data_IF_825180077045
#
_entry.id   IF_825180077045
#
_cell.length_a   1.000
_cell.length_b   1.000
_cell.length_c   1.000
_cell.angle_alpha   90.00
_cell.angle_beta   90.00
_cell.angle_gamma   90.00
#
_symmetry.space_group_name_H-M   'P 1'
#
loop_
_entity.id
_entity.type
_entity.pdbx_description
1 polymer ?
#
# COMPACT_ATOMS: atom_id res chain seq x y z
N UNK A 1 -11.52 17.71 -13.34
CA UNK A 1 -10.48 17.44 -12.59
C UNK A 1 -9.94 18.84 -12.70
N UNK A 2 -9.60 19.82 -11.44
CA UNK A 2 -9.40 20.81 -11.53
C UNK A 2 -7.31 20.35 -11.15
N UNK A 3 -6.22 21.33 -12.03
CA UNK A 3 -4.95 21.22 -12.30
C UNK A 3 -4.54 20.89 -10.55
N UNK A 4 -5.70 21.43 -9.50
CA UNK A 4 -4.63 21.34 -8.45
C UNK A 4 -4.31 19.82 -8.02
N UNK A 5 -5.59 19.63 -7.89
CA UNK A 5 -5.99 17.88 -7.64
C UNK A 5 -5.48 16.74 -8.22
N UNK A 6 -4.99 17.06 -9.82
CA UNK A 6 -4.21 16.77 -10.47
C UNK A 6 -2.82 16.17 -10.01
N UNK A 7 -1.87 17.38 -9.64
CA UNK A 7 -0.94 17.72 -9.10
C UNK A 7 -0.83 17.06 -8.25
N UNK A 8 -1.52 16.97 -7.32
CA UNK A 8 -1.68 16.31 -5.72
C UNK A 8 -1.63 14.83 -5.92
N UNK A 9 -2.82 14.58 -6.87
CA UNK A 9 -3.18 12.99 -7.12
C UNK A 9 -1.68 12.52 -7.60
N UNK A 10 -0.76 13.58 -8.62
CA UNK A 10 0.52 12.59 -8.95
C UNK A 10 1.50 12.94 -7.81
N UNK A 11 1.84 13.93 -7.15
CA UNK A 11 2.82 13.96 -6.17
C UNK A 11 2.54 12.74 -4.80
N UNK A 12 1.42 12.34 -4.75
CA UNK A 12 0.72 11.60 -4.07
C UNK A 12 1.55 10.30 -4.19
N UNK A 13 0.44 10.06 -6.05
CA UNK A 13 1.57 8.31 -6.21
C UNK A 13 2.87 8.13 -6.24
N UNK A 14 3.92 9.37 -6.83
CA UNK A 14 5.46 9.04 -6.55
C UNK A 14 5.81 8.92 -5.37
N UNK A 15 5.66 9.52 -4.00
CA UNK A 15 5.43 10.21 -2.91
C UNK A 15 5.06 8.38 -2.57
N UNK A 16 3.93 7.63 -2.83
CA UNK A 16 3.70 6.12 -2.28
C UNK A 16 4.87 5.10 -3.25
N UNK A 17 4.98 5.31 -4.20
CA UNK A 17 5.48 4.31 -4.75
C UNK A 17 6.87 4.54 -4.72
N UNK A 18 7.56 5.68 -4.03
CA UNK A 18 8.93 5.60 -3.96
C UNK A 18 9.41 5.05 -2.86
N UNK A 19 8.18 4.38 -1.35
CA UNK A 19 8.28 3.93 -0.28
C UNK A 19 9.08 2.84 -0.80
N UNK A 20 8.67 1.93 -2.21
CA UNK A 20 9.70 0.67 -2.27
C UNK A 20 10.95 0.99 -2.40
N UNK A 21 11.24 1.61 -3.03
CA UNK A 21 12.70 2.27 -3.03
C UNK A 21 13.57 2.44 -1.83
N UNK A 22 12.56 3.27 -1.33
CA UNK A 22 13.33 3.20 0.43
C UNK A 22 13.65 2.45 1.06
N UNK A 23 12.31 1.62 0.84
CA UNK A 23 12.55 0.56 1.65
C UNK A 23 13.35 -0.29 1.40
N UNK A 24 13.89 -1.08 0.00
CA UNK A 24 14.81 -1.95 -0.46
C UNK A 24 16.03 -1.03 -0.37
N UNK A 25 16.09 0.25 -0.02
CA UNK A 25 18.04 0.95 0.43
C UNK A 25 17.60 0.52 2.32
N UNK A 26 16.66 0.28 2.91
CA UNK A 26 16.82 0.22 4.25
C UNK A 26 16.92 -1.67 4.31
N UNK A 27 16.02 -2.88 3.74
CA UNK A 27 16.21 -3.82 4.41
C UNK A 27 17.50 -4.45 3.84
N UNK A 28 18.84 -3.58 2.73
CA UNK A 28 20.06 -4.49 2.53
C UNK A 28 21.02 -3.73 3.90
N UNK A 29 20.52 -2.82 4.64
CA UNK A 29 21.03 -2.51 5.88
C UNK A 29 20.65 -2.30 6.98
N UNK A 30 19.32 -3.17 7.14
CA UNK A 30 19.07 -3.10 8.65
C UNK A 30 18.00 -4.43 8.67
N UNK A 31 17.57 -4.95 9.78
CA UNK A 31 16.89 -5.64 9.76
C UNK A 31 15.36 -5.34 9.80
N UNK A 32 14.78 -5.98 8.53
CA UNK A 32 13.44 -5.55 7.81
C UNK A 32 12.44 -4.98 9.13
N UNK A 33 11.94 -6.42 9.72
CA UNK A 33 10.86 -6.09 11.10
C UNK A 33 11.08 -4.86 12.05
N UNK A 34 12.45 -4.69 12.74
CA UNK A 34 12.82 -4.08 13.44
C UNK A 34 12.97 -2.58 12.98
N UNK A 35 13.50 -2.27 11.87
CA UNK A 35 13.45 -0.88 11.28
C UNK A 35 12.06 -0.62 10.55
N UNK A 36 10.90 -1.70 10.26
CA UNK A 36 9.65 -1.18 10.37
C UNK A 36 8.99 -1.09 11.71
N UNK A 37 9.04 -2.06 12.45
CA UNK A 37 8.57 -1.48 14.05
C UNK A 37 8.72 0.31 14.26
N UNK A 38 10.36 0.17 14.10
CA UNK A 38 10.78 1.37 14.68
C UNK A 38 9.92 2.71 13.84
N UNK A 39 10.03 2.54 12.39
CA UNK A 39 9.29 3.50 11.45
C UNK A 39 7.49 3.86 11.97
N UNK A 40 7.23 2.99 12.67
CA UNK A 40 5.85 2.65 12.51
C UNK A 40 5.11 3.22 14.23
N UNK A 41 6.63 3.06 14.82
CA UNK A 41 6.73 3.47 16.53
C UNK A 41 6.52 5.20 16.20
N UNK A 42 7.79 5.76 15.61
CA UNK A 42 7.42 7.53 15.07
C UNK A 42 6.70 7.86 14.27
N UNK A 43 6.36 7.23 13.10
CA UNK A 43 5.06 7.78 12.48
C UNK A 43 3.92 7.60 13.26
N UNK A 44 3.59 6.84 14.10
CA UNK A 44 2.38 6.36 14.83
C UNK A 44 2.31 7.81 16.16
N UNK A 45 3.21 7.51 16.36
CA UNK A 45 3.77 9.01 17.74
C UNK A 45 3.16 10.04 17.00
N UNK A 46 4.20 10.48 16.26
CA UNK A 46 3.58 11.86 15.23
C UNK A 46 2.08 11.69 14.73
N UNK A 47 1.61 10.75 14.10
CA UNK A 47 0.44 11.08 13.78
C UNK A 47 -0.59 11.27 14.71
N UNK A 48 -0.29 10.49 15.74
CA UNK A 48 -1.21 10.41 17.16
C UNK A 48 -1.19 12.12 17.60
N UNK A 49 0.09 12.44 17.70
CA UNK A 49 -0.12 14.09 18.11
C UNK A 49 -0.43 14.96 17.16
N UNK A 50 -0.46 14.90 15.95
CA UNK A 50 -1.01 15.36 14.91
C UNK A 50 -2.84 15.29 14.69
N UNK A 51 -2.90 14.09 15.53
CA UNK A 51 -4.49 14.15 15.53
C UNK A 51 -5.17 15.09 16.71
N UNK A 52 -4.23 14.81 17.56
CA UNK A 52 -4.78 15.30 19.30
C UNK A 52 -4.87 17.19 19.19
N UNK A 53 -3.80 17.75 18.04
CA UNK A 53 -3.61 19.26 17.76
C UNK A 53 -4.77 19.59 16.74
N UNK A 54 -5.36 18.55 15.76
CA UNK A 54 -6.84 18.44 14.90
C UNK A 54 -7.97 18.29 15.82
N UNK A 55 -7.96 18.05 17.46
CA UNK A 55 -8.95 17.88 18.51
C UNK A 55 -9.48 16.29 18.43
N UNK A 56 -8.79 15.83 17.60
CA UNK A 56 -8.67 14.25 17.62
C UNK A 56 -8.77 13.45 18.61
N UNK A 57 -9.40 12.52 18.95
CA UNK A 57 -9.12 11.61 20.45
C UNK A 57 -9.45 10.49 20.55
N UNK A 58 -8.86 9.72 21.18
CA UNK A 58 -9.01 7.95 21.12
C UNK A 58 -10.33 7.51 21.93
N UNK A 59 -10.90 8.42 22.67
CA UNK A 59 -11.56 8.20 23.97
C UNK A 59 -13.22 8.11 22.96
N UNK A 60 -12.79 8.83 21.81
CA UNK A 60 -14.38 8.99 21.13
C UNK A 60 -14.46 8.17 20.05
N UNK A 61 -13.60 7.29 19.91
CA UNK A 61 -13.76 6.03 18.90
C UNK A 61 -14.55 5.19 19.15
N UNK A 62 -15.34 4.92 18.25
CA UNK A 62 -16.57 3.70 18.19
C UNK A 62 -15.90 2.23 18.58
N UNK A 63 -16.38 1.37 18.55
CA UNK A 63 -16.05 0.08 18.56
C UNK A 63 -15.59 -0.31 16.95
N UNK A 64 -16.06 -0.02 16.16
CA UNK A 64 -16.14 -0.51 14.89
C UNK A 64 -14.29 0.44 14.18
N UNK A 65 -14.27 1.82 15.10
CA UNK A 65 -13.18 2.46 14.35
C UNK A 65 -12.34 1.88 15.03
N UNK A 66 -12.13 1.26 16.80
CA UNK A 66 -11.44 0.16 17.36
C UNK A 66 -11.07 -1.07 16.63
N UNK A 67 -12.11 -1.84 15.98
CA UNK A 67 -11.68 -2.84 15.07
C UNK A 67 -10.63 -2.42 13.71
N UNK A 68 -11.20 -1.41 13.35
CA UNK A 68 -10.32 -0.75 11.89
C UNK A 68 -9.20 -0.65 12.19
N UNK A 69 -8.68 -0.16 13.53
CA UNK A 69 -7.25 0.29 13.93
C UNK A 69 -6.31 -0.75 14.41
N UNK A 70 -7.28 -1.89 14.93
CA UNK A 70 -6.70 -3.38 15.36
C UNK A 70 -6.15 -4.00 13.76
N UNK A 71 -7.57 -4.42 13.27
CA UNK A 71 -7.56 -5.33 11.72
C UNK A 71 -6.45 -4.76 10.90
N UNK A 72 -6.26 -2.70 10.77
CA UNK A 72 -5.48 -2.04 9.59
C UNK A 72 -3.79 -2.19 10.87
N UNK A 73 -3.99 -2.49 11.53
CA UNK A 73 -2.68 -2.51 12.40
C UNK A 73 -1.90 -4.10 12.26
N UNK A 74 -2.92 -4.98 12.50
CA UNK A 74 -2.13 -5.81 12.02
C UNK A 74 -2.04 -6.63 10.73
N UNK A 75 -3.04 -6.52 9.97
CA UNK A 75 -2.89 -7.21 8.40
C UNK A 75 -2.42 -6.31 7.90
N UNK A 76 -2.32 -4.77 7.87
CA UNK A 76 -1.81 -4.01 6.64
C UNK A 76 -0.36 -3.54 7.09
N UNK A 77 -0.01 -3.13 8.42
CA UNK A 77 1.39 -2.58 9.06
C UNK A 77 2.17 -3.85 9.54
N UNK A 78 1.49 -4.72 10.06
CA UNK A 78 2.60 -6.06 10.77
C UNK A 78 1.90 -7.17 9.39
N UNK A 79 1.30 -7.57 9.03
CA UNK A 79 1.46 -8.61 8.26
C UNK A 79 1.91 -8.27 6.63
N UNK A 80 0.93 -7.54 6.17
CA UNK A 80 0.88 -6.73 4.45
C UNK A 80 2.93 -6.18 4.78
N UNK A 81 2.92 -4.85 5.09
CA UNK A 81 3.84 -4.87 5.32
C UNK A 81 5.42 -5.03 5.52
N UNK A 82 5.16 -6.16 6.87
CA UNK A 82 5.99 -6.82 7.62
C UNK A 82 6.70 -7.63 6.08
N UNK A 83 5.83 -8.35 5.41
CA UNK A 83 6.17 -9.63 4.55
C UNK A 83 6.55 -8.86 3.39
N UNK A 84 6.44 -7.56 3.26
CA UNK A 84 7.03 -6.90 2.02
C UNK A 84 8.12 -6.61 2.23
N UNK A 85 8.61 -6.08 3.65
CA UNK A 85 10.08 -5.79 3.79
C UNK A 85 10.76 -6.56 3.93
N UNK A 86 10.36 -7.79 4.48
CA UNK A 86 11.05 -9.18 4.40
C UNK A 86 11.37 -9.55 2.50
N UNK A 87 10.53 -9.60 2.38
CA UNK A 87 10.84 -10.03 1.09
C UNK A 87 11.56 -9.32 -0.03
N UNK A 88 11.76 -7.51 0.03
CA UNK A 88 12.56 -7.12 -0.42
C UNK A 88 13.89 -7.14 -0.11
N UNK A 89 14.37 -7.94 0.61
CA UNK A 89 16.03 -8.53 1.00
C UNK A 89 16.18 -9.69 -0.28
N UNK A 90 15.64 -10.21 -0.95
CA UNK A 90 15.42 -10.92 -2.07
C UNK A 90 14.80 -10.49 -2.90
N UNK A 91 14.25 -9.73 -3.19
CA UNK A 91 13.75 -9.15 -4.50
C UNK A 91 13.63 -7.96 -5.06
N UNK A 92 13.43 -7.35 -6.45
CA UNK A 92 13.61 -5.62 -6.81
C UNK A 92 12.88 -5.08 -6.05
N UNK A 93 12.70 -3.95 -5.72
CA UNK A 93 11.63 -3.01 -5.23
C UNK A 93 10.64 -2.77 -6.17
N UNK A 94 11.25 -2.57 -7.65
CA UNK A 94 10.27 -2.28 -8.76
C UNK A 94 9.20 -3.66 -9.39
N UNK A 95 9.87 -4.61 -8.57
CA UNK A 95 8.89 -6.22 -9.11
C UNK A 95 8.18 -5.86 -7.57
N UNK A 96 8.69 -5.64 -6.00
CA UNK A 96 7.35 -5.54 -4.56
C UNK A 96 6.69 -4.75 -5.61
N UNK A 97 6.29 -3.64 -5.80
CA UNK A 97 5.57 -2.05 -5.73
C UNK A 97 4.82 -2.84 -7.27
N UNK A 98 5.06 -3.96 -8.04
CA UNK A 98 4.11 -4.28 -8.85
C UNK A 98 3.36 -5.16 -8.28
N UNK A 99 3.76 -6.54 -7.24
CA UNK A 99 2.68 -7.01 -7.04
C UNK A 99 1.74 -6.53 -6.07
N UNK A 100 2.48 -5.73 -5.35
CA UNK A 100 1.46 -4.62 -4.15
C UNK A 100 0.53 -4.25 -4.99
N UNK A 101 0.76 -3.63 -6.48
CA UNK A 101 -0.51 -2.44 -6.96
C UNK A 101 -1.55 -3.78 -7.55
N UNK A 102 -1.46 -4.93 -7.60
CA UNK A 102 -2.31 -6.04 -7.99
C UNK A 102 -3.10 -6.16 -6.81
N UNK A 103 -3.35 -5.64 -5.95
CA UNK A 103 -3.86 -5.71 -4.32
C UNK A 103 -5.76 -5.20 -4.71
N UNK A 104 -6.03 -4.23 -5.74
CA UNK A 104 -7.40 -3.72 -5.98
C UNK A 104 -7.96 -4.89 -6.65
N UNK A 105 -7.19 -5.73 -7.52
CA UNK A 105 -7.79 -6.67 -8.70
C UNK A 105 -8.02 -7.95 -7.60
N UNK A 106 -6.97 -7.86 -6.80
CA UNK A 106 -7.66 -9.02 -5.47
C UNK A 106 -8.97 -8.69 -4.33
N UNK A 107 -8.75 -7.10 -4.75
CA UNK A 107 -9.89 -6.98 -3.38
C UNK A 107 -11.38 -6.90 -4.16
N UNK A 108 -11.14 -6.99 -5.68
CA UNK A 108 -12.40 -7.01 -6.29
C UNK A 108 -12.63 -8.49 -7.01
N UNK A 109 -11.68 -9.64 -6.79
CA UNK A 109 -12.06 -10.69 -7.21
C UNK A 109 -12.46 -11.54 -5.91
N UNK A 110 -12.45 -11.07 -4.66
CA UNK A 110 -12.97 -11.66 -3.37
C UNK A 110 -14.01 -11.28 -3.40
N UNK A 111 -14.62 -9.57 -3.70
CA UNK A 111 -15.60 -8.59 -3.31
C UNK A 111 -16.55 -9.80 -4.18
N UNK A 112 -16.39 -9.97 -5.49
CA UNK A 112 -17.45 -10.63 -6.30
C UNK A 112 -17.10 -12.13 -6.20
N UNK A 113 -16.14 -12.91 -5.48
CA UNK A 113 -16.42 -14.66 -5.71
C UNK A 113 -17.05 -15.10 -3.60
N UNK A 114 -16.75 -13.86 -2.87
CA UNK A 114 -16.66 -14.54 -1.32
C UNK A 114 -17.82 -13.44 -1.23
N UNK A 115 -18.19 -11.91 -1.58
CA UNK A 115 -19.56 -11.24 -1.28
C UNK A 115 -20.38 -11.03 -1.91
N UNK A 116 -20.34 -11.59 -3.20
CA UNK A 116 -21.52 -11.93 -3.93
C UNK A 116 -21.89 -10.43 -5.05
N UNK A 117 -20.33 -9.45 -5.10
CA UNK A 117 -20.68 -7.79 -5.53
C UNK A 117 -20.70 -8.36 -7.39
N UNK A 118 -21.16 -7.71 -7.76
CA UNK A 118 -21.47 -8.07 -9.33
C UNK A 118 -20.26 -6.94 -9.94
N UNK A 119 -19.32 -7.85 -10.62
CA UNK A 119 -18.59 -7.05 -11.72
C UNK A 119 -19.34 -6.66 -13.18
N UNK A 120 -19.27 -6.12 -13.47
CA UNK A 120 -19.75 -5.47 -15.06
C UNK A 120 -18.77 -6.59 -15.69
N UNK A 121 -19.02 -6.97 -17.29
CA UNK A 121 -18.08 -7.83 -18.25
C UNK A 121 -16.93 -6.88 -18.29
N UNK A 122 -16.72 -5.24 -18.34
CA UNK A 122 -15.62 -4.77 -18.45
C UNK A 122 -14.50 -4.80 -17.16
N UNK A 123 -15.21 -5.38 -15.73
CA UNK A 123 -14.56 -5.80 -14.98
C UNK A 123 -13.52 -6.81 -14.32
N UNK A 124 -14.50 -8.46 -15.16
CA UNK A 124 -14.31 -9.25 -15.29
C UNK A 124 -12.70 -9.45 -16.13
N UNK A 125 -13.22 -8.36 -17.50
CA UNK A 125 -12.07 -8.21 -18.59
C UNK A 125 -11.01 -7.79 -17.59
N UNK A 126 -11.20 -7.01 -17.12
CA UNK A 126 -10.13 -5.73 -16.28
C UNK A 126 -9.26 -6.89 -15.28
N UNK A 127 -9.81 -7.73 -14.73
CA UNK A 127 -9.65 -8.75 -13.76
C UNK A 127 -8.44 -10.02 -14.59
N UNK A 128 -9.10 -10.57 -15.92
CA UNK A 128 -7.97 -11.07 -16.68
C UNK A 128 -7.25 -10.59 -17.03
N UNK A 129 -6.81 -9.34 -17.60
CA UNK A 129 -5.98 -8.69 -18.11
C UNK A 129 -4.92 -8.23 -17.32
N UNK A 130 -5.29 -7.92 -15.38
CA UNK A 130 -4.67 -8.12 -14.66
C UNK A 130 -3.82 -9.52 -14.40
N UNK A 131 -4.46 -10.42 -14.42
CA UNK A 131 -3.68 -11.76 -14.47
C UNK A 131 -2.16 -11.75 -15.36
N UNK A 132 -3.05 -11.51 -16.62
CA UNK A 132 -2.12 -11.76 -18.01
C UNK A 132 -1.02 -10.61 -17.39
N UNK A 133 -0.89 -9.99 -17.17
CA UNK A 133 0.48 -8.86 -16.98
C UNK A 133 0.80 -9.37 -15.50
N UNK A 134 0.43 -10.12 -14.92
CA UNK A 134 1.13 -10.59 -13.94
C UNK A 134 1.80 -11.84 -14.57
N UNK A 135 1.24 -12.69 -14.95
CA UNK A 135 1.90 -13.47 -15.80
C UNK A 135 2.88 -13.34 -16.58
N UNK A 136 2.98 -12.02 -17.75
CA UNK A 136 4.20 -11.27 -18.54
C UNK A 136 5.00 -11.17 -17.83
N UNK A 137 5.28 -10.41 -16.55
CA UNK A 137 6.27 -10.05 -15.89
C UNK A 137 6.65 -11.12 -15.22
N UNK A 138 5.88 -12.01 -14.15
CA UNK A 138 6.38 -13.61 -13.57
C UNK A 138 7.19 -14.28 -14.50
N UNK A 139 6.26 -14.34 -15.86
CA UNK A 139 7.96 -15.42 -16.67
C UNK A 139 9.35 -14.82 -17.46
N UNK A 140 9.21 -13.18 -17.51
CA UNK A 140 10.13 -12.84 -17.63
C UNK A 140 11.16 -12.94 -16.10
N UNK A 141 11.27 -12.69 -14.83
CA UNK A 141 11.28 -12.48 -13.79
C UNK A 141 12.02 -14.00 -13.16
N UNK A 142 10.80 -14.97 -13.41
CA UNK A 142 11.85 -16.18 -13.13
C UNK A 142 12.81 -16.91 -13.69
N UNK A 143 12.60 -16.37 -15.42
CA UNK A 143 13.50 -16.84 -16.39
C UNK A 143 15.15 -15.66 -15.38
N UNK A 144 14.74 -14.76 -15.40
CA UNK A 144 15.85 -13.98 -14.66
C UNK A 144 16.48 -14.48 -13.62
N UNK A 145 16.12 -15.49 -12.46
CA UNK A 145 16.37 -15.82 -11.42
C UNK A 145 15.93 -15.19 -10.04
N UNK A 146 14.95 -14.47 -10.18
CA UNK A 146 14.27 -13.36 -9.30
C UNK A 146 13.25 -15.03 -7.74
N UNK A 147 14.00 -14.47 -6.63
CA UNK A 147 13.65 -15.50 -5.49
C UNK A 147 12.01 -16.12 -5.49
N UNK A 148 11.49 -16.98 -5.77
CA UNK A 148 10.13 -17.00 -5.60
C UNK A 148 9.27 -17.19 -4.43
N UNK A 149 10.32 -17.24 -3.10
CA UNK A 149 9.97 -16.94 -1.55
C UNK A 149 9.53 -16.09 -1.48
N UNK A 150 10.26 -14.70 -1.90
CA UNK A 150 10.34 -13.41 -2.25
C UNK A 150 8.78 -12.80 -2.89
N UNK A 151 8.68 -13.52 -3.69
CA UNK A 151 7.59 -13.12 -4.96
C UNK A 151 6.53 -13.75 -3.99
N UNK A 152 6.30 -14.77 -3.31
CA UNK A 152 5.13 -15.40 -2.88
C UNK A 152 4.91 -14.78 -1.73
N UNK A 153 6.02 -14.29 -0.63
CA UNK A 153 5.45 -13.49 0.28
C UNK A 153 5.00 -12.21 0.12
N UNK A 154 5.20 -11.16 -1.26
CA UNK A 154 4.28 -10.38 -1.94
C UNK A 154 3.09 -10.46 -2.31
N UNK A 155 2.85 -11.56 -2.68
CA UNK A 155 1.45 -12.17 -3.10
C UNK A 155 0.36 -12.32 -2.06
N UNK A 156 1.44 -13.00 -0.87
CA UNK A 156 0.57 -13.08 0.22
C UNK A 156 0.10 -11.77 1.16
N UNK A 157 0.82 -11.36 1.32
CA UNK A 157 1.22 -9.54 1.63
C UNK A 157 -0.11 -8.87 1.16
N UNK A 158 -0.11 -8.92 -0.34
CA UNK A 158 -0.92 -7.89 -1.20
C UNK A 158 -2.41 -8.96 -1.02
N UNK A 159 -2.86 -9.90 -0.71
CA UNK A 159 -3.82 -11.01 -0.13
C UNK A 159 -4.40 -10.32 1.26
N UNK A 160 -3.31 -10.38 2.13
CA UNK A 160 -3.70 -10.27 3.49
C UNK A 160 -4.52 -8.46 3.42
N UNK A 161 -3.73 -7.76 2.80
CA UNK A 161 -3.86 -6.33 2.61
C UNK A 161 -5.46 -6.18 2.12
N UNK A 162 -6.14 -6.97 1.26
CA UNK A 162 -7.33 -7.02 0.32
C UNK A 162 -8.23 -7.75 0.96
N UNK A 163 -8.05 -8.70 2.02
CA UNK A 163 -9.31 -9.07 2.74
C UNK A 163 -9.52 -7.99 4.20
N UNK A 164 -8.04 -7.49 4.46
CA UNK A 164 -8.44 -6.35 5.58
C UNK A 164 -8.91 -5.46 4.70
N UNK A 165 -9.12 -4.89 3.85
CA UNK A 165 -9.45 -3.95 3.02
C UNK A 165 -10.92 -4.09 2.74
N UNK A 166 -11.53 -5.11 2.40
CA UNK A 166 -12.78 -5.86 2.53
C UNK A 166 -13.31 -5.53 3.82
N UNK A 167 -12.95 -5.85 4.68
CA UNK A 167 -13.21 -6.12 6.49
C UNK A 167 -13.38 -4.88 7.08
N UNK A 168 -12.39 -3.73 6.25
CA UNK A 168 -12.84 -2.45 7.24
C UNK A 168 -13.48 -1.18 6.44
N UNK A 169 -14.24 -2.04 5.57
CA UNK A 169 -15.69 -1.05 4.80
C UNK A 169 -16.25 -0.46 5.33
N UNK A 170 -16.06 0.99 4.95
CA UNK A 170 -17.24 1.90 6.37
C UNK A 170 -16.46 2.41 7.47
N UNK A 171 -15.54 1.76 8.13
CA UNK A 171 -14.87 2.14 9.60
C UNK A 171 -14.34 3.31 9.52
N UNK A 172 -13.97 4.16 8.47
CA UNK A 172 -13.51 5.27 8.09
C UNK A 172 -14.76 6.18 8.05
N UNK A 173 -16.14 6.14 8.08
CA UNK A 173 -16.90 7.33 8.30
C UNK A 173 -17.30 7.50 10.19
N UNK A 174 -16.76 8.82 10.21
CA UNK A 174 -17.17 9.49 11.75
C UNK A 174 -16.25 10.35 12.01
N UNK A 175 -15.36 10.52 11.12
CA UNK A 175 -14.25 11.63 11.94
C UNK A 175 -12.90 11.10 12.49
N UNK A 176 -12.09 11.64 13.20
CA UNK A 176 -11.09 11.08 14.09
C UNK A 176 -9.95 9.58 13.03
N UNK A 177 -9.98 10.43 11.99
CA UNK A 177 -9.26 9.76 10.28
C UNK A 177 -7.91 9.82 11.39
N UNK A 178 -6.96 10.67 11.29
CA UNK A 178 -5.79 10.73 11.34
C UNK A 178 -5.59 10.18 13.06
N UNK A 179 -6.35 10.22 13.81
CA UNK A 179 -6.58 9.47 15.17
C UNK A 179 -6.09 7.75 14.94
N UNK A 180 -7.58 6.98 13.99
CA UNK A 180 -7.06 5.98 13.67
C UNK A 180 -5.72 5.56 12.63
N UNK A 181 -5.26 5.88 11.88
CA UNK A 181 -4.11 6.44 11.07
C UNK A 181 -2.85 6.01 12.02
N UNK A 182 -2.90 7.13 13.30
CA UNK A 182 -1.74 7.16 14.53
C UNK A 182 -1.62 5.91 15.23
N UNK A 183 -3.06 5.41 15.66
CA UNK A 183 -3.19 4.75 16.28
C UNK A 183 -2.86 3.26 15.71
N UNK A 184 -3.35 2.91 14.54
CA UNK A 184 -3.34 1.50 13.61
C UNK A 184 -0.92 1.70 13.32
N UNK A 185 -0.86 2.42 13.22
CA UNK A 185 0.57 2.48 13.29
C UNK A 185 1.18 2.50 14.31
N UNK A 186 0.90 2.54 15.67
CA UNK A 186 1.18 2.01 16.82
C UNK A 186 1.31 0.88 17.03
N UNK A 187 -0.03 0.06 17.08
CA UNK A 187 -0.40 -1.32 16.54
C UNK A 187 0.69 -2.23 15.69
N UNK A 188 0.87 -1.86 14.44
CA UNK A 188 1.77 -2.20 13.72
C UNK A 188 3.41 -2.65 14.30
N UNK A 189 3.85 -1.36 15.27
CA UNK A 189 4.92 -0.94 15.57
C UNK A 189 5.09 -2.21 16.70
N UNK A 190 3.87 -2.01 17.92
CA UNK A 190 3.82 -3.04 18.82
C UNK A 190 3.94 -4.64 18.44
N UNK A 191 3.19 -4.95 17.57
CA UNK A 191 3.38 -6.35 16.89
C UNK A 191 4.13 -6.54 16.15
N UNK A 192 4.90 -6.16 15.34
CA UNK A 192 6.45 -6.30 14.90
C UNK A 192 7.74 -5.90 16.14
N UNK A 193 7.43 -4.96 17.30
CA UNK A 193 8.37 -4.94 18.00
C UNK A 193 8.55 -6.29 18.94
N UNK A 194 7.10 -6.87 19.13
CA UNK A 194 7.16 -8.32 19.72
C UNK A 194 7.65 -9.35 18.82
N UNK A 195 7.35 -9.59 17.39
CA UNK A 195 7.66 -10.75 17.22
C UNK A 195 9.22 -10.40 16.26
N UNK A 196 9.44 -9.34 16.04
CA UNK A 196 11.01 -9.12 15.29
C UNK A 196 11.93 -9.84 15.67
N UNK A 197 12.35 -9.95 17.52
CA UNK A 197 13.56 -10.65 17.91
C UNK A 197 13.26 -12.57 17.91
N UNK A 198 12.35 -12.79 17.06
CA UNK A 198 12.49 -14.22 17.01
C UNK A 198 12.66 -14.93 15.82
N UNK A 199 12.61 -13.57 14.78
CA UNK A 199 13.17 -13.73 13.31
C UNK A 199 14.41 -13.19 13.30
N UNK A 200 14.91 -12.04 13.36
CA UNK A 200 15.62 -11.27 13.57
C UNK A 200 16.61 -10.57 14.28
N UNK A 201 17.96 -10.56 14.27
CA UNK A 201 18.76 -10.30 15.16
C UNK A 201 19.29 -8.98 15.10
N UNK A 202 19.51 -8.25 15.92
CA UNK A 202 19.79 -6.68 15.52
C UNK A 202 21.38 -6.26 15.15
N UNK A 203 21.49 -6.91 13.61
CA UNK A 203 22.70 -6.60 12.39
C UNK A 203 22.24 -5.18 12.01
N UNK A 204 23.03 -4.00 12.16
CA UNK A 204 22.49 -2.45 11.53
C UNK A 204 23.78 -2.05 11.46
N UNK A 205 23.98 -2.19 9.63
CA UNK A 205 25.38 -1.16 8.89
C UNK A 205 25.16 0.15 8.63
N UNK A 206 25.22 0.99 9.75
CA UNK A 206 25.22 2.27 9.72
C UNK A 206 25.91 3.29 8.74
N UNK A 207 24.84 3.43 7.82
CA UNK A 207 25.67 4.22 6.31
C UNK A 207 24.57 5.06 6.72
N UNK A 208 25.22 6.78 5.58
CA UNK A 208 24.65 7.73 5.31
C UNK A 208 22.97 7.14 4.62
N UNK A 209 22.76 6.96 3.87
CA UNK A 209 22.15 6.00 2.76
C UNK A 209 21.28 5.73 3.79
N UNK A 210 21.18 4.78 4.60
CA UNK A 210 20.24 3.71 5.26
C UNK A 210 19.43 5.05 6.48
N UNK A 211 20.23 5.88 6.91
CA UNK A 211 19.59 7.43 7.22
C UNK A 211 18.90 8.17 6.53
N UNK A 212 19.50 8.56 5.59
CA UNK A 212 18.28 9.21 4.88
C UNK A 212 17.10 8.40 4.44
N UNK A 213 17.11 7.03 3.60
CA UNK A 213 16.63 6.12 3.02
C UNK A 213 15.18 6.11 4.61
N UNK A 214 15.47 5.91 5.49
CA UNK A 214 14.78 5.81 6.77
C UNK A 214 14.37 6.86 7.28
N UNK A 215 14.51 8.06 7.41
CA UNK A 215 14.23 9.51 7.29
C UNK A 215 13.00 9.71 6.26
N UNK A 216 13.68 9.59 5.14
CA UNK A 216 12.82 9.57 4.21
C UNK A 216 11.80 9.07 3.94
N UNK A 217 11.54 7.74 4.23
CA UNK A 217 10.23 6.94 4.45
C UNK A 217 9.48 6.92 5.75
N UNK A 218 9.52 7.59 6.49
CA UNK A 218 9.08 7.86 7.56
C UNK A 218 8.41 9.06 7.67
N UNK A 219 9.21 10.49 6.70
CA UNK A 219 8.20 11.68 6.78
C UNK A 219 7.56 11.63 5.06
N UNK A 220 8.34 11.00 4.24
CA UNK A 220 7.56 11.45 3.05
C UNK A 220 6.66 10.65 2.64
N UNK A 221 6.67 9.34 2.24
CA UNK A 221 5.71 8.31 2.13
C UNK A 221 4.89 8.09 3.50
N UNK A 222 5.05 7.90 4.46
CA UNK A 222 4.97 7.69 6.50
C UNK A 222 3.92 9.21 6.10
N UNK A 223 4.15 10.12 6.38
CA UNK A 223 3.50 11.23 6.78
C UNK A 223 3.14 12.62 5.81
N UNK A 224 3.98 12.66 4.58
CA UNK A 224 3.93 13.82 3.80
C UNK A 224 2.50 13.21 2.67
N UNK A 225 2.66 12.00 2.14
CA UNK A 225 1.95 11.15 0.93
C UNK A 225 0.30 11.11 1.87
N UNK A 226 0.57 10.63 3.32
CA UNK A 226 -0.62 10.59 3.61
C UNK A 226 -1.44 11.99 4.23
N UNK A 227 -0.74 13.01 4.32
CA UNK A 227 -1.55 14.51 4.67
C UNK A 227 -2.11 15.14 3.26
N UNK A 228 -1.32 14.54 2.33
CA UNK A 228 -2.06 14.93 0.84
C UNK A 228 -2.70 13.96 0.02
N UNK A 229 -3.02 12.86 0.60
CA UNK A 229 -3.95 11.75 0.43
C UNK A 229 -5.42 12.96 1.31
N UNK A 230 -4.88 13.13 2.02
CA UNK A 230 -6.52 13.35 2.81
C UNK A 230 -7.00 15.10 2.50
N UNK A 231 -6.17 15.53 1.80
CA UNK A 231 -6.61 16.57 1.00
C UNK A 231 -7.08 16.33 -0.24
N UNK A 232 -6.23 15.26 -0.72
CA UNK A 232 -6.80 14.61 -2.21
C UNK A 232 -8.33 14.25 -2.01
N UNK A 233 -8.36 13.50 -1.05
CA UNK A 233 -9.95 13.04 -0.88
C UNK A 233 -10.71 13.89 -0.05
N UNK A 234 -10.79 14.93 0.25
CA UNK A 234 -11.48 15.94 0.72
C UNK A 234 -11.87 16.93 -0.44
N UNK A 235 -11.29 16.75 -2.08
CA UNK A 235 -11.24 17.69 -2.68
C UNK A 235 -12.17 17.22 -3.94
N UNK A 236 -11.88 15.70 -4.10
CA UNK A 236 -12.65 14.98 -5.32
C UNK A 236 -12.96 14.03 -4.74
N UNK A 237 -13.19 13.25 -3.48
CA UNK A 237 -13.57 12.38 -3.23
C UNK A 237 -12.91 11.02 -2.90
N UNK A 238 -12.93 10.06 -2.33
CA UNK A 238 -12.24 9.26 -2.15
C UNK A 238 -12.14 8.24 -3.30
N UNK A 239 -13.62 7.92 -4.26
CA UNK A 239 -13.28 6.96 -5.44
C UNK A 239 -12.61 7.54 -6.26
N UNK A 240 -12.54 8.83 -6.52
CA UNK A 240 -11.21 9.68 -7.69
C UNK A 240 -9.84 9.36 -7.20
N UNK A 241 -9.93 9.92 -5.91
CA UNK A 241 -8.44 9.73 -5.39
C UNK A 241 -7.61 8.57 -5.01
N UNK A 242 -8.86 7.51 -5.11
CA UNK A 242 -8.27 5.92 -5.07
C UNK A 242 -7.66 5.48 -6.39
N UNK A 243 -8.18 6.38 -7.42
CA UNK A 243 -7.98 6.20 -9.25
C UNK A 243 -6.24 6.80 -9.05
N UNK A 244 -5.54 7.54 -8.31
CA UNK A 244 -3.85 8.01 -8.50
C UNK A 244 -3.03 6.44 -8.05
N UNK A 245 -3.91 5.78 -7.25
CA UNK A 245 -3.04 4.45 -6.88
C UNK A 245 -2.74 3.16 -8.20
N UNK A 246 -3.39 3.56 -9.01
CA UNK A 246 -3.07 2.48 -10.51
C UNK A 246 -1.61 2.89 -10.99
N UNK A 247 -1.20 4.37 -10.61
CA UNK A 247 0.01 4.58 -11.42
C UNK A 247 1.12 3.97 -10.01
N UNK A 248 0.88 3.52 -9.38
CA UNK A 248 1.91 2.84 -8.21
C UNK A 248 2.85 1.80 -8.74
N UNK A 249 2.47 0.79 -9.73
CA UNK A 249 3.35 0.22 -10.30
C UNK A 249 4.25 0.56 -11.73
N UNK A 250 4.21 2.26 -12.10
CA UNK A 250 4.77 2.85 -12.97
C UNK A 250 5.82 3.47 -12.07
N UNK A 251 5.49 3.89 -11.15
CA UNK A 251 6.42 5.13 -10.16
C UNK A 251 7.29 3.95 -9.69
N UNK A 252 6.73 3.41 -9.23
CA UNK A 252 8.03 2.04 -8.01
C UNK A 252 8.49 1.85 -9.45
N UNK A 253 8.66 0.56 -10.16
CA UNK A 253 9.99 0.76 -11.32
C UNK A 253 10.41 1.76 -11.86
N UNK A 254 9.58 3.03 -11.89
CA UNK A 254 10.54 4.02 -12.42
C UNK A 254 11.51 4.51 -11.26
N UNK A 255 10.90 4.79 -10.50
CA UNK A 255 12.11 5.23 -8.80
C UNK A 255 12.81 3.88 -8.63
N UNK A 256 12.82 2.90 -8.36
CA UNK A 256 13.50 1.50 -8.19
C UNK A 256 14.54 1.64 -9.38
N UNK A 257 14.54 1.65 -10.63
CA UNK A 257 15.43 1.57 -11.97
C UNK A 257 16.37 3.12 -11.46
N UNK A 258 15.57 4.52 -11.56
CA UNK A 258 16.34 5.49 -11.01
C UNK A 258 17.69 5.81 -9.77
N UNK A 259 16.93 5.20 -8.38
CA UNK A 259 17.76 5.20 -7.67
C UNK A 259 18.82 3.88 -7.02
N UNK A 260 18.02 2.50 -7.79
CA UNK A 260 18.49 1.67 -7.26
C UNK A 260 19.44 1.20 -8.36
N UNK A 261 18.95 1.63 -9.20
CA UNK A 261 19.78 0.91 -10.60
C UNK A 261 19.41 -0.28 -11.34
N UNK A 262 18.00 -0.54 -10.88
CA UNK A 262 17.26 -1.94 -11.16
C UNK A 262 16.90 -1.67 -12.86
N UNK A 263 17.40 -2.72 -13.57
CA UNK A 263 17.27 -3.13 -14.93
C UNK A 263 15.68 -3.52 -15.24
N UNK A 264 15.44 -2.63 -16.23
CA UNK A 264 14.14 -2.71 -16.68
C UNK A 264 13.73 -3.57 -17.70
N UNK A 265 13.24 -4.59 -17.96
CA UNK A 265 13.05 -5.60 -19.06
C UNK A 265 12.05 -4.79 -19.45
N UNK A 266 11.75 -5.44 -21.16
CA UNK A 266 10.39 -5.10 -21.87
C UNK A 266 9.21 -6.17 -21.69
N UNK A 267 9.57 -7.00 -20.56
CA UNK A 267 8.29 -7.63 -19.74
C UNK A 267 8.08 -6.68 -18.62
N UNK A 268 8.57 -6.52 -17.97
CA UNK A 268 8.18 -5.52 -16.99
C UNK A 268 7.41 -3.99 -17.52
N UNK A 269 7.62 -3.91 -18.62
CA UNK A 269 7.16 -2.08 -19.35
C UNK A 269 5.61 -2.95 -19.57
N UNK A 270 5.88 -3.92 -20.41
CA UNK A 270 4.14 -4.72 -20.96
C UNK A 270 3.74 -4.86 -19.76
N UNK A 271 3.68 -5.71 -19.18
CA UNK A 271 3.23 -6.40 -17.94
C UNK A 271 2.75 -5.24 -16.99
N UNK A 272 3.08 -4.24 -16.55
CA UNK A 272 2.84 -3.13 -15.74
C UNK A 272 2.05 -2.09 -16.67
N UNK A 273 1.95 -2.04 -18.25
CA UNK A 273 1.27 -1.28 -18.73
C UNK A 273 -0.68 -2.10 -19.18
N UNK A 274 -0.18 -3.39 -19.14
CA UNK A 274 -1.40 -4.83 -18.96
C UNK A 274 -1.84 -4.44 -17.79
N UNK A 275 -1.43 -4.65 -16.41
CA UNK A 275 -2.14 -3.99 -15.09
C UNK A 275 -2.60 -3.08 -15.20
N UNK A 276 -1.94 -2.26 -15.24
CA UNK A 276 -2.16 -0.64 -15.24
C UNK A 276 -3.96 -0.28 -15.84
N UNK A 277 -3.80 -0.82 -17.29
CA UNK A 277 -5.15 -1.14 -18.01
C UNK A 277 -6.48 -2.47 -17.48
N UNK A 278 -5.93 -3.42 -16.72
CA UNK A 278 -6.74 -3.98 -15.81
C UNK A 278 -6.72 -3.49 -14.85
N UNK A 279 -6.51 -2.89 -13.71
CA UNK A 279 -6.89 -1.94 -13.08
C UNK A 279 -7.80 -0.87 -12.74
N UNK A 280 -7.64 -0.36 -13.91
CA UNK A 280 -8.31 0.60 -14.76
C UNK A 280 -10.11 0.13 -15.02
N UNK A 281 -9.57 -0.81 -16.06
CA UNK A 281 -10.98 -1.84 -16.20
C UNK A 281 -12.04 -1.72 -15.20
N UNK A 282 -11.59 -2.70 -14.20
CA UNK A 282 -11.89 -3.01 -12.82
C UNK A 282 -12.97 -1.58 -12.24
N UNK A 283 -11.79 -0.63 -12.37
CA UNK A 283 -12.09 0.55 -11.43
C UNK A 283 -13.88 1.42 -12.31
N UNK A 284 -13.58 1.76 -13.44
CA UNK A 284 -14.74 1.89 -14.37
C UNK A 284 -15.59 1.22 -14.26
N UNK A 285 -16.03 -0.05 -13.79
CA UNK A 285 -16.84 -0.79 -13.76
C UNK A 285 -17.77 -0.94 -12.61
N UNK A 286 -16.89 -0.53 -11.75
CA UNK A 286 -17.51 -0.58 -10.29
C UNK A 286 -18.85 0.57 -10.95
N UNK A 287 -20.38 0.12 -10.46
CA UNK A 287 -21.92 0.86 -10.81
C UNK A 287 -21.18 2.06 -9.23
N UNK A 288 -21.87 3.17 -9.92
CA UNK A 288 -22.20 4.68 -8.86
C UNK A 288 -23.22 3.40 -8.19
N UNK A 289 -23.24 4.08 -6.85
CA UNK A 289 -24.24 3.47 -6.30
C UNK A 289 -25.65 3.99 -6.79
N UNK A 290 -26.59 3.13 -6.44
CA UNK A 290 -27.73 3.50 -7.08
C UNK A 290 -28.44 4.39 -5.59
N UNK A 291 -28.54 5.74 -6.18
CA UNK A 291 -29.65 6.77 -5.56
C UNK A 291 -30.57 5.87 -4.49
N UNK A 292 -30.97 5.55 -3.70
CA UNK A 292 -32.01 4.82 -3.20
C UNK A 292 -33.25 6.24 -3.20
N UNK A 293 -34.07 5.87 -4.10
CA UNK A 293 -35.17 7.11 -4.00
C UNK A 293 -35.27 7.38 -2.29
N UNK A 294 -36.21 8.93 -1.92
CA UNK A 294 -35.98 9.07 -0.66
C UNK A 294 -37.42 8.42 -0.37
N UNK A 295 -36.95 8.33 1.00
CA UNK A 295 -38.57 7.06 1.42
C UNK A 295 -39.76 8.25 1.42
N UNK A 296 -40.98 7.85 0.93
CA UNK A 296 -42.29 7.98 0.32
C UNK A 296 -43.17 8.40 1.48
#
# INVERSE_FOLDING_TARGET
MDLRALLMGLAFAVMWASAFTSTRMIVTEAPPLMALALRFALSGVVGVMIALAMGQTWRTLTRTQWRAVLILGLCQNALYLGLNWTAMQWIEAGLASIIAATMPLMVAALGWSLMGERLRTMGVGGLILGVVGVAIIMGARLQGGSDLTGIVMCFVAALALAVATLTVRGASSGGNVMMIVGLQMLVGAVTLGLIAPWFETWDVTYTPRLVVAFLYTVIVPGLVATWVWFMLVGRIGAVRAATFHFLTPFFGVATAALFLGEDLGAGDVIGVAVIMAGILAVQLSKAPPVKRPPPS
#
